data_IF_205741210643
#
_entry.id   IF_205741210643
#
_cell.length_a   1.000
_cell.length_b   1.000
_cell.length_c   1.000
_cell.angle_alpha   90.00
_cell.angle_beta   90.00
_cell.angle_gamma   90.00
#
_symmetry.space_group_name_H-M   'P 1'
#
loop_
_entity.id
_entity.type
_entity.pdbx_description
1 polymer ?
#
# COMPACT_ATOMS: atom_id res chain seq x y z
N UNK A 1 -10.57 6.17 2.14
CA UNK A 1 -10.50 5.90 1.25
C UNK A 1 -11.06 4.33 1.72
N UNK A 2 -11.69 3.26 0.93
CA UNK A 2 -11.92 1.90 1.48
C UNK A 2 -11.16 1.16 0.92
N UNK A 3 -10.11 0.07 1.35
CA UNK A 3 -9.10 -0.80 0.84
C UNK A 3 -10.12 -1.74 1.05
N UNK A 4 -10.18 -2.72 -0.92
CA UNK A 4 -11.85 -3.50 -0.81
C UNK A 4 -11.25 -5.01 -0.25
N UNK A 5 -9.96 -5.02 0.55
CA UNK A 5 -9.98 -6.50 1.24
C UNK A 5 -9.11 -7.69 0.31
N UNK A 6 -8.93 -6.77 -0.73
CA UNK A 6 -8.48 -7.58 -2.11
C UNK A 6 -6.97 -7.22 -2.48
N UNK A 7 -6.21 -8.59 -2.26
CA UNK A 7 -4.70 -8.31 -2.16
C UNK A 7 -3.82 -8.64 -3.39
N UNK A 8 -4.77 -8.58 -4.65
CA UNK A 8 -4.28 -8.95 -5.59
C UNK A 8 -3.12 -8.44 -6.68
N UNK A 9 -1.88 -8.71 -7.03
CA UNK A 9 -0.93 -7.30 -7.48
C UNK A 9 -2.16 -6.41 -8.51
N UNK A 10 -3.07 -7.04 -8.82
CA UNK A 10 -3.58 -5.76 -9.71
C UNK A 10 -4.42 -4.62 -8.84
N UNK A 11 -4.94 -5.32 -7.73
CA UNK A 11 -5.83 -4.52 -6.75
C UNK A 11 -5.26 -3.26 -5.89
N UNK A 12 -3.84 -4.10 -4.92
CA UNK A 12 -3.52 -3.72 -4.07
C UNK A 12 -2.52 -2.21 -4.40
N UNK A 13 -2.90 -1.03 -3.84
CA UNK A 13 -2.13 -0.30 -4.11
C UNK A 13 -2.72 0.94 -5.07
N UNK A 14 -3.98 -0.03 -5.55
CA UNK A 14 -4.92 1.04 -6.56
C UNK A 14 -6.09 1.61 -6.55
N UNK A 15 -6.11 3.08 -6.74
CA UNK A 15 -7.50 3.80 -6.61
C UNK A 15 -8.49 3.22 -7.77
N UNK A 16 -9.19 2.91 -7.11
CA UNK A 16 -10.40 2.38 -8.18
C UNK A 16 -10.40 3.60 -9.18
N UNK A 17 -10.58 3.42 -10.06
CA UNK A 17 -10.09 4.29 -11.46
C UNK A 17 -11.70 4.30 -11.86
N UNK A 18 -11.88 5.71 -12.91
CA UNK A 18 -13.23 5.93 -13.74
C UNK A 18 -13.83 4.55 -14.66
N UNK A 19 -13.03 3.60 -14.91
CA UNK A 19 -13.48 2.03 -15.88
C UNK A 19 -14.42 1.76 -15.30
N UNK A 20 -14.05 0.75 -13.52
CA UNK A 20 -14.83 0.08 -13.12
C UNK A 20 -16.48 1.20 -13.10
N UNK A 21 -17.11 0.41 -13.01
CA UNK A 21 -18.70 0.72 -12.58
C UNK A 21 -19.36 0.28 -11.61
N UNK A 22 -18.78 1.48 -10.49
CA UNK A 22 -19.78 0.97 -9.06
C UNK A 22 -20.47 2.28 -8.56
N UNK A 23 -21.45 1.94 -8.11
CA UNK A 23 -22.79 2.90 -7.61
C UNK A 23 -22.69 3.27 -6.12
N UNK A 24 -22.66 4.14 -5.57
CA UNK A 24 -23.18 4.44 -4.10
C UNK A 24 -24.18 4.17 -3.61
N UNK A 25 -24.41 3.75 -2.49
CA UNK A 25 -25.80 3.77 -1.79
C UNK A 25 -26.73 4.85 -2.36
N UNK A 26 -26.42 5.93 -2.55
CA UNK A 26 -27.24 7.32 -3.47
C UNK A 26 -27.38 7.42 -4.89
N UNK A 27 -26.94 6.44 -5.56
CA UNK A 27 -27.17 6.23 -6.71
C UNK A 27 -25.83 6.96 -8.09
N UNK A 28 -25.09 7.41 -6.96
CA UNK A 28 -23.92 8.30 -7.64
C UNK A 28 -22.99 7.23 -8.05
N UNK A 29 -22.34 7.64 -9.31
CA UNK A 29 -20.84 7.00 -9.78
C UNK A 29 -19.62 7.06 -8.31
N UNK A 30 -19.25 5.95 -7.90
CA UNK A 30 -18.51 6.34 -7.01
C UNK A 30 -17.41 6.92 -7.37
N UNK A 31 -16.91 6.55 -8.88
CA UNK A 31 -15.32 7.35 -9.16
C UNK A 31 -15.94 8.90 -9.29
N UNK A 32 -17.06 9.47 -8.90
CA UNK A 32 -16.84 10.97 -8.93
C UNK A 32 -16.69 11.38 -7.80
N UNK A 33 -16.86 10.98 -6.31
CA UNK A 33 -17.20 10.88 -4.64
C UNK A 33 -15.67 10.83 -4.46
N UNK A 34 -15.10 9.71 -5.54
CA UNK A 34 -13.88 9.19 -5.19
C UNK A 34 -12.76 10.44 -5.58
N UNK A 35 -12.95 10.90 -7.04
CA UNK A 35 -12.25 11.86 -7.61
C UNK A 35 -12.24 13.31 -6.73
N UNK A 36 -13.11 13.59 -6.33
CA UNK A 36 -13.93 14.76 -5.37
C UNK A 36 -13.04 14.82 -4.02
N UNK A 37 -12.31 13.93 -3.48
CA UNK A 37 -11.99 13.58 -2.39
C UNK A 37 -10.51 13.62 -2.67
N UNK A 38 -10.06 12.96 -3.61
CA UNK A 38 -8.83 12.97 -4.02
C UNK A 38 -8.10 14.57 -4.49
N UNK A 39 -8.89 15.92 -5.02
CA UNK A 39 -9.20 16.84 -5.04
C UNK A 39 -9.12 17.90 -4.14
N UNK A 40 -10.07 17.29 -2.91
CA UNK A 40 -9.64 17.92 -1.36
C UNK A 40 -8.28 17.75 -1.21
N UNK A 41 -7.85 16.53 -0.98
CA UNK A 41 -6.60 16.38 -0.39
C UNK A 41 -5.63 16.73 -1.41
N UNK A 42 -5.41 17.24 -2.94
CA UNK A 42 -4.22 17.90 -3.16
C UNK A 42 -4.35 19.14 -2.83
N UNK A 43 -5.67 19.98 -3.23
CA UNK A 43 -6.14 21.17 -2.30
C UNK A 43 -5.59 21.39 -1.45
N UNK A 44 -5.87 20.51 -0.05
CA UNK A 44 -5.34 20.80 1.37
C UNK A 44 -4.24 20.29 1.56
N UNK A 45 -3.60 19.64 0.64
CA UNK A 45 -1.83 18.86 0.56
C UNK A 45 -1.05 19.86 1.58
N UNK A 46 -0.77 21.27 1.47
CA UNK A 46 -0.42 22.32 2.31
C UNK A 46 -0.37 21.99 4.14
N UNK A 47 -1.79 21.59 4.37
CA UNK A 47 -1.94 21.49 5.43
C UNK A 47 -1.84 20.16 6.14
N UNK A 48 -1.87 19.05 5.03
CA UNK A 48 -1.68 17.86 5.64
C UNK A 48 0.12 17.45 5.71
N UNK A 49 1.06 18.03 4.47
CA UNK A 49 2.67 17.80 4.39
C UNK A 49 3.05 17.98 6.05
N UNK A 50 2.59 18.95 6.79
CA UNK A 50 3.23 19.22 8.27
C UNK A 50 2.94 17.69 9.48
N UNK A 51 1.98 17.11 9.22
CA UNK A 51 1.32 15.93 9.15
C UNK A 51 2.22 14.97 9.34
N UNK A 52 3.22 15.07 8.22
CA UNK A 52 4.16 13.96 8.24
C UNK A 52 4.96 13.91 9.48
N UNK A 53 5.10 15.38 10.25
CA UNK A 53 6.20 15.47 11.39
C UNK A 53 5.48 15.23 12.82
N UNK A 54 4.11 14.63 12.71
CA UNK A 54 3.17 14.70 13.89
C UNK A 54 4.34 13.41 15.03
N UNK A 55 4.24 14.04 16.36
CA UNK A 55 4.77 12.85 17.21
C UNK A 55 4.02 11.13 17.02
N UNK A 56 2.51 11.30 16.96
CA UNK A 56 1.75 10.29 16.47
C UNK A 56 2.12 9.24 15.61
N UNK A 57 3.01 8.23 15.49
CA UNK A 57 2.70 7.86 14.31
C UNK A 57 2.05 7.22 13.19
N UNK A 58 0.51 7.12 14.31
CA UNK A 58 -0.31 6.36 13.86
C UNK A 58 -0.96 7.48 12.38
N UNK A 59 -1.05 9.29 13.64
CA UNK A 59 -1.19 10.10 12.70
C UNK A 59 -0.40 10.79 11.16
N UNK A 60 1.07 10.22 11.38
CA UNK A 60 2.32 10.36 10.27
C UNK A 60 1.84 8.86 9.25
N UNK A 61 1.13 8.00 9.65
CA UNK A 61 0.85 6.75 8.26
C UNK A 61 -0.66 7.19 8.23
N UNK A 62 -1.28 7.77 9.05
CA UNK A 62 -2.58 8.46 7.85
C UNK A 62 -2.34 9.02 7.22
N UNK A 63 -1.51 10.23 7.25
CA UNK A 63 -1.26 11.44 6.78
C UNK A 63 -0.75 10.80 4.96
N UNK A 64 0.60 9.98 5.19
CA UNK A 64 1.30 9.69 4.07
C UNK A 64 0.21 8.81 3.09
N UNK A 65 -0.81 7.74 3.80
CA UNK A 65 -1.90 7.27 2.74
C UNK A 65 -2.95 8.39 2.35
N UNK A 66 -3.42 9.28 3.38
CA UNK A 66 -4.12 10.39 2.86
C UNK A 66 -2.95 11.45 2.13
N UNK A 67 -2.03 11.72 1.48
CA UNK A 67 -1.73 12.37 0.54
C UNK A 67 -1.29 11.62 -0.26
N UNK A 68 -1.01 10.38 -0.52
CA UNK A 68 -0.78 9.43 -1.58
C UNK A 68 -1.81 9.28 -2.43
N UNK A 69 -2.94 9.70 -1.90
CA UNK A 69 -4.70 9.91 -2.44
C UNK A 69 -4.74 10.88 -3.79
N UNK A 70 -3.72 12.20 -3.00
CA UNK A 70 -3.96 13.32 -4.15
C UNK A 70 -3.86 13.33 -5.52
N UNK A 71 -4.77 13.82 -6.19
CA UNK A 71 -5.20 13.96 -7.76
C UNK A 71 -3.78 14.65 -7.93
N UNK A 72 -3.81 15.48 -7.50
CA UNK A 72 -2.19 15.82 -7.88
C UNK A 72 -1.02 16.71 -7.02
N UNK A 73 0.05 17.38 -7.20
CA UNK A 73 1.11 17.36 -6.63
C UNK A 73 1.97 16.13 -6.19
N UNK A 74 1.99 14.72 -7.26
CA UNK A 74 2.74 14.67 -6.84
C UNK A 74 4.22 14.29 -6.44
N UNK A 75 4.81 15.24 -7.31
CA UNK A 75 6.96 15.09 -7.00
C UNK A 75 6.80 16.04 -5.47
N UNK A 76 5.67 16.97 -5.35
CA UNK A 76 5.99 17.39 -3.55
C UNK A 76 6.19 16.60 -2.45
N UNK A 77 4.66 15.44 -2.68
CA UNK A 77 4.36 14.52 -2.26
C UNK A 77 5.67 13.76 -1.99
N UNK A 78 6.06 13.02 -3.02
CA UNK A 78 7.10 12.16 -2.96
C UNK A 78 8.42 12.62 -2.44
N UNK A 79 8.73 13.64 -2.46
CA UNK A 79 9.79 14.52 -1.90
C UNK A 79 9.57 14.31 -0.30
N UNK A 80 8.45 14.60 0.08
CA UNK A 80 8.28 14.81 1.50
C UNK A 80 8.45 13.65 1.94
N UNK A 81 8.05 12.09 0.96
CA UNK A 81 8.01 10.99 1.50
C UNK A 81 9.34 10.62 1.65
N UNK A 82 9.63 10.90 0.57
CA UNK A 82 11.63 10.18 0.73
C UNK A 82 12.31 11.01 1.68
N UNK A 83 12.04 11.83 2.08
CA UNK A 83 12.44 12.77 2.99
C UNK A 83 12.16 12.77 4.53
N UNK A 84 11.20 12.45 4.80
CA UNK A 84 10.22 11.64 5.93
C UNK A 84 11.04 9.85 6.31
N UNK A 85 11.01 9.33 5.12
CA UNK A 85 11.80 7.83 4.96
C UNK A 85 12.71 7.47 5.47
N UNK A 86 13.99 8.70 5.33
CA UNK A 86 15.15 9.08 5.76
C UNK A 86 15.45 8.82 7.49
N UNK A 87 14.51 9.69 7.39
CA UNK A 87 14.18 10.07 9.04
C UNK A 87 13.36 9.44 10.35
N UNK A 88 12.50 8.44 9.78
CA UNK A 88 11.50 8.11 10.34
C UNK A 88 12.05 7.09 11.16
N UNK A 89 11.50 7.39 12.70
CA UNK A 89 11.97 6.34 14.21
C UNK A 89 11.83 5.23 13.93
N UNK A 90 10.15 5.14 13.83
CA UNK A 90 9.48 3.85 13.85
C UNK A 90 9.09 3.06 12.90
N UNK A 91 9.06 1.69 12.95
CA UNK A 91 9.07 0.22 12.01
C UNK A 91 8.29 0.21 10.65
N UNK A 92 6.67 0.55 11.96
CA UNK A 92 5.43 0.61 11.15
C UNK A 92 5.18 1.65 10.30
N UNK A 93 5.26 3.28 10.52
CA UNK A 93 5.70 4.40 9.84
C UNK A 93 6.79 3.84 8.46
N UNK A 94 7.74 3.21 8.78
CA UNK A 94 9.16 3.25 7.26
C UNK A 94 7.97 2.09 6.36
N UNK A 95 7.57 1.38 6.80
CA UNK A 95 6.70 0.19 6.12
C UNK A 95 5.34 1.08 5.51
N UNK A 96 4.97 1.83 6.19
CA UNK A 96 3.91 2.64 5.79
C UNK A 96 3.97 3.60 4.65
N UNK A 97 5.41 4.54 4.81
CA UNK A 97 5.81 5.18 3.76
C UNK A 97 6.25 4.59 2.72
N UNK A 98 6.86 3.69 2.59
CA UNK A 98 7.08 2.65 1.48
C UNK A 98 6.11 2.37 0.44
N UNK A 99 4.92 1.75 0.94
CA UNK A 99 3.80 1.54 0.84
C UNK A 99 2.29 2.88 0.13
N UNK A 100 3.01 4.04 0.96
CA UNK A 100 2.27 5.19 0.51
C UNK A 100 3.44 5.89 -0.88
N UNK A 101 4.14 5.59 -1.09
CA UNK A 101 5.07 5.91 -1.91
C UNK A 101 4.97 5.08 -3.14
N UNK A 102 4.62 3.66 -2.95
CA UNK A 102 4.00 2.73 -3.91
C UNK A 102 2.87 2.97 -4.59
N UNK A 103 1.89 3.51 -3.79
CA UNK A 103 0.01 3.86 -3.89
C UNK A 103 0.47 5.00 -5.46
N UNK A 104 1.10 5.94 -4.52
CA UNK A 104 1.31 7.45 -5.58
C UNK A 104 1.78 7.16 -6.64
N UNK A 105 3.14 6.26 -6.92
CA UNK A 105 3.22 6.07 -8.27
C UNK A 105 2.75 5.01 -8.88
N UNK A 106 1.49 4.32 -8.46
CA UNK A 106 0.72 3.32 -9.00
C UNK A 106 -0.03 4.88 -10.19
N UNK A 107 -0.59 5.17 -9.75
CA UNK A 107 -0.80 6.35 -9.57
C UNK A 107 -1.10 7.59 -10.89
N UNK A 108 0.52 7.42 -10.62
CA UNK A 108 1.32 8.60 -12.13
C UNK A 108 1.93 7.68 -12.53
N UNK A 109 2.26 5.98 -12.97
CA UNK A 109 2.65 5.68 -13.38
C UNK A 109 4.35 5.82 -13.11
N UNK A 110 5.09 6.26 -12.40
CA UNK A 110 6.34 6.64 -11.75
C UNK A 110 7.39 5.41 -11.99
N UNK A 111 7.91 5.43 -13.39
CA UNK A 111 9.04 4.00 -13.52
C UNK A 111 10.03 3.96 -12.04
N UNK A 112 10.49 5.88 -12.39
CA UNK A 112 11.28 5.62 -11.16
C UNK A 112 11.06 5.19 -10.26
N UNK A 113 9.94 5.17 -9.41
CA UNK A 113 9.89 4.49 -7.90
C UNK A 113 10.06 2.92 -8.26
N UNK A 114 9.37 2.31 -9.18
CA UNK A 114 9.97 1.05 -9.80
C UNK A 114 11.00 0.54 -9.73
N UNK A 115 11.94 1.42 -10.26
CA UNK A 115 13.73 0.98 -10.03
C UNK A 115 13.74 0.95 -8.79
N UNK A 116 13.38 2.13 -7.88
CA UNK A 116 13.83 2.52 -6.26
C UNK A 116 13.43 1.51 -5.55
N UNK A 117 12.08 1.02 -5.44
CA UNK A 117 11.16 -0.30 -4.93
C UNK A 117 12.25 -1.39 -4.97
N UNK A 118 12.59 -2.00 -6.05
CA UNK A 118 13.14 -2.86 -6.74
C UNK A 118 15.08 -2.69 -5.84
N UNK A 119 15.51 -1.94 -5.72
CA UNK A 119 16.68 -1.79 -5.32
C UNK A 119 16.43 -1.62 -3.80
N UNK A 120 15.37 -1.03 -2.45
CA UNK A 120 15.24 -1.15 -1.14
C UNK A 120 14.85 -2.66 -1.18
N UNK A 121 14.18 -3.57 -1.76
CA UNK A 121 14.13 -4.87 -1.13
C UNK A 121 15.42 -5.62 -1.21
N UNK A 122 16.53 -5.50 -2.67
CA UNK A 122 17.76 -6.15 -2.64
C UNK A 122 18.48 -5.34 -1.40
N UNK A 123 18.67 -4.02 -1.07
CA UNK A 123 19.50 -3.63 -0.52
C UNK A 123 19.90 -4.19 1.42
N UNK A 124 20.49 -4.44 1.71
CA UNK A 124 20.99 -5.31 2.99
C UNK A 124 21.16 -4.59 3.92
N UNK A 125 21.26 -2.75 3.77
CA UNK A 125 21.53 -1.76 4.39
C UNK A 125 20.01 -1.38 4.88
N UNK A 126 18.61 -1.84 4.20
CA UNK A 126 17.42 -1.09 4.81
C UNK A 126 16.83 -2.40 5.73
N UNK A 127 16.04 -1.65 6.63
CA UNK A 127 15.24 -2.92 7.60
C UNK A 127 14.36 -4.10 6.94
N UNK A 128 13.91 -4.84 7.57
CA UNK A 128 13.05 -5.71 7.08
C UNK A 128 12.42 -5.23 6.70
N UNK A 129 11.41 -4.43 7.32
CA UNK A 129 10.05 -3.95 7.13
C UNK A 129 9.63 -3.32 5.94
N UNK A 130 10.81 -2.37 5.57
CA UNK A 130 10.79 -2.12 4.43
C UNK A 130 11.51 -2.41 3.20
N UNK A 131 11.78 -3.46 3.60
CA UNK A 131 12.46 -4.83 2.15
C UNK A 131 11.14 -5.06 2.20
N UNK A 132 10.64 -5.99 2.88
CA UNK A 132 9.10 -6.89 2.72
C UNK A 132 8.22 -5.29 2.12
N UNK A 133 8.45 -4.31 2.31
CA UNK A 133 7.12 -3.75 1.64
C UNK A 133 7.19 -3.05 0.54
N UNK A 134 8.73 -2.83 0.18
CA UNK A 134 9.18 -2.50 -1.16
C UNK A 134 9.04 -3.62 -2.04
N UNK A 135 9.32 -4.78 -1.63
CA UNK A 135 8.92 -6.11 -2.54
C UNK A 135 7.53 -6.60 -2.56
N UNK A 136 6.81 -5.66 -1.75
CA UNK A 136 5.08 -5.98 -1.96
C UNK A 136 4.84 -5.13 -2.70
N UNK A 137 5.52 -4.06 -2.52
CA UNK A 137 5.14 -2.69 -3.84
C UNK A 137 5.36 -2.89 -4.96
N UNK A 138 6.80 -3.15 -5.33
CA UNK A 138 7.23 -3.58 -6.76
C UNK A 138 6.17 -4.79 -7.60
N UNK A 139 5.53 -5.87 -6.64
CA UNK A 139 5.09 -6.85 -7.00
C UNK A 139 3.39 -5.90 -7.60
N UNK A 140 3.01 -4.92 -6.81
CA UNK A 140 1.94 -4.53 -7.21
C UNK A 140 2.10 -3.51 -8.59
N UNK A 141 3.39 -2.87 -8.67
CA UNK A 141 3.81 -1.51 -9.54
C UNK A 141 4.13 -2.12 -11.51
N UNK A 142 3.80 -3.98 -11.17
CA UNK A 142 4.80 -4.44 -12.28
C UNK A 142 3.90 -5.96 -12.88
N UNK A 143 4.19 -6.23 -14.06
CA UNK A 143 3.15 -7.64 -14.35
C UNK A 143 4.31 -8.40 -14.25
N UNK A 144 5.97 -7.88 -14.24
CA UNK A 144 6.95 -8.94 -14.11
C UNK A 144 6.84 -10.19 -13.66
N UNK A 145 7.47 -11.33 -13.71
CA UNK A 145 7.84 -12.20 -12.67
C UNK A 145 8.76 -11.84 -12.12
N UNK A 146 8.00 -12.32 -10.65
CA UNK A 146 9.00 -12.02 -9.61
C UNK A 146 10.19 -12.65 -9.48
N UNK A 147 11.67 -12.18 -9.44
CA UNK A 147 12.48 -12.71 -9.53
C UNK A 147 13.29 -13.61 -8.41
N UNK A 148 13.77 -14.29 -8.22
CA UNK A 148 14.35 -15.85 -7.29
C UNK A 148 14.78 -14.90 -5.72
N UNK A 149 15.91 -13.70 -6.15
CA UNK A 149 15.99 -12.82 -4.97
C UNK A 149 15.22 -12.07 -4.27
N UNK A 150 14.11 -11.56 -5.35
CA UNK A 150 12.62 -10.65 -4.83
C UNK A 150 11.91 -11.93 -3.62
N UNK A 151 11.91 -13.16 -3.84
CA UNK A 151 11.23 -14.68 -3.35
C UNK A 151 11.89 -14.90 -2.38
N UNK A 152 13.21 -14.94 -2.51
CA UNK A 152 14.30 -15.21 -1.55
C UNK A 152 14.26 -14.03 0.14
N UNK A 153 14.09 -12.87 0.06
CA UNK A 153 14.07 -11.30 0.49
C UNK A 153 12.91 -12.37 1.46
N UNK A 154 11.76 -12.14 0.76
CA UNK A 154 10.12 -12.58 1.49
C UNK A 154 10.31 -13.61 2.32
N UNK A 155 10.87 -14.71 1.86
CA UNK A 155 11.04 -16.14 2.51
C UNK A 155 11.64 -15.06 4.06
N UNK A 156 12.71 -15.07 3.81
CA UNK A 156 13.95 -14.74 4.54
C UNK A 156 12.63 -13.56 5.72
N UNK A 157 12.12 -12.88 5.78
CA UNK A 157 12.15 -11.21 6.23
C UNK A 157 10.13 -11.09 6.45
N UNK A 158 9.81 -11.87 5.50
CA UNK A 158 8.24 -12.03 5.85
C UNK A 158 7.86 -12.88 6.98
N UNK A 159 8.54 -12.47 8.67
CA UNK A 159 7.96 -13.12 9.61
C UNK A 159 6.81 -12.38 9.92
N UNK A 160 6.30 -13.26 11.76
CA UNK A 160 5.36 -12.93 11.65
C UNK A 160 5.91 -11.65 12.93
N UNK A 161 6.91 -11.93 13.15
CA UNK A 161 6.84 -10.12 13.66
C UNK A 161 6.69 -9.32 12.55
N UNK A 162 7.49 -9.07 11.63
CA UNK A 162 6.92 -7.99 10.60
C UNK A 162 5.77 -8.29 10.18
N UNK A 163 4.58 -9.45 10.04
CA UNK A 163 3.51 -9.28 9.92
C UNK A 163 2.88 -8.45 11.12
N UNK A 164 2.69 -8.61 12.49
CA UNK A 164 2.30 -8.24 13.52
C UNK A 164 2.35 -6.50 13.15
N UNK A 165 3.39 -6.42 12.79
CA UNK A 165 4.53 -4.70 12.78
C UNK A 165 3.32 -3.71 11.68
N UNK A 166 3.25 -4.33 10.46
CA UNK A 166 2.74 -3.98 9.73
C UNK A 166 0.82 -4.28 9.65
N UNK A 167 0.66 -4.85 10.19
CA UNK A 167 -0.74 -4.91 10.25
C UNK A 167 -2.18 -3.47 10.26
N UNK A 168 -1.11 -2.80 11.04
CA UNK A 168 -2.00 -2.07 11.72
C UNK A 168 -2.40 -0.73 10.11
N UNK A 169 -1.51 -1.11 9.14
CA UNK A 169 -1.06 -0.36 7.70
C UNK A 169 -2.60 -0.40 7.18
N UNK A 170 -3.22 0.19 6.48
CA UNK A 170 -4.79 0.42 6.03
C UNK A 170 -4.93 -0.95 5.14
N UNK A 171 -3.84 -1.31 4.16
CA UNK A 171 -3.94 -2.09 2.96
C UNK A 171 -3.95 -3.44 3.83
N UNK A 172 -2.98 -3.95 4.74
CA UNK A 172 -3.03 -4.87 5.49
C UNK A 172 -4.26 -4.93 6.48
N UNK A 173 -4.87 -4.25 7.32
CA UNK A 173 -6.14 -4.12 7.95
C UNK A 173 -7.22 -4.05 7.06
N UNK A 174 -7.16 -4.32 6.16
CA UNK A 174 -8.14 -4.20 4.52
C UNK A 174 -8.64 -6.08 4.64
N UNK A 175 -7.45 -7.09 4.34
CA UNK A 175 -7.21 -8.13 3.80
C UNK A 175 -7.19 -9.07 5.39
N UNK A 176 -6.77 -8.80 6.09
CA UNK A 176 -6.84 -9.22 7.30
C UNK A 176 -8.24 -9.40 7.66
N UNK A 177 -8.28 -11.21 7.89
CA UNK A 177 -9.28 -11.98 8.62
C UNK A 177 -9.45 -12.27 9.70
N UNK A 178 -7.79 -12.30 10.43
CA UNK A 178 -7.58 -12.62 11.82
C UNK A 178 -6.49 -11.43 11.90
N UNK A 179 -6.15 -11.32 13.04
CA UNK A 179 -5.00 -10.12 13.84
C UNK A 179 -3.37 -10.72 13.16
N UNK A 180 -2.91 -9.64 12.47
CA UNK A 180 -1.16 -10.35 11.97
C UNK A 180 -1.35 -11.01 10.61
N UNK A 181 -2.66 -11.47 9.95
CA UNK A 181 -2.69 -12.50 8.76
C UNK A 181 -2.98 -12.14 7.12
N UNK A 182 -2.78 -10.36 7.02
CA UNK A 182 -2.65 -9.83 6.55
C UNK A 182 -1.40 -9.92 4.92
N UNK A 183 -0.32 -9.47 6.17
CA UNK A 183 0.55 -9.92 5.30
C UNK A 183 1.13 -11.08 4.49
N UNK A 184 0.40 -12.24 5.00
CA UNK A 184 0.67 -13.55 4.78
C UNK A 184 -0.26 -13.84 3.29
N UNK A 185 -1.44 -13.18 3.65
CA UNK A 185 -2.93 -13.49 2.84
C UNK A 185 -1.96 -12.46 1.61
N UNK A 186 -1.18 -11.31 1.67
CA UNK A 186 -0.88 -10.36 0.59
C UNK A 186 0.00 -11.65 -0.37
N UNK A 187 0.71 -12.35 0.38
CA UNK A 187 1.79 -12.42 -0.18
C UNK A 187 1.40 -14.01 -1.05
N UNK A 188 0.65 -15.04 -0.24
CA UNK A 188 -0.20 -16.05 -1.01
C UNK A 188 -0.71 -15.87 -2.50
N UNK A 189 -1.53 -14.61 -2.02
CA UNK A 189 -2.51 -14.35 -3.16
C UNK A 189 -1.43 -13.81 -4.59
N UNK A 190 0.01 -12.47 -4.23
CA UNK A 190 0.43 -12.32 -5.24
C UNK A 190 1.40 -13.26 -5.76
N UNK A 191 2.15 -14.20 -4.82
CA UNK A 191 2.96 -15.47 -5.47
C UNK A 191 2.40 -16.72 -6.40
N UNK A 192 1.67 -17.30 -5.86
CA UNK A 192 0.35 -18.15 -6.36
C UNK A 192 -1.21 -17.82 -7.01
N UNK A 193 -1.13 -16.68 -7.67
CA UNK A 193 -2.47 -16.30 -8.96
C UNK A 193 -3.11 -17.74 -8.99
N UNK A 194 -4.33 -18.07 -9.10
CA UNK A 194 -4.98 -19.66 -9.21
C UNK A 194 -5.16 -20.99 -8.04
N UNK A 195 -4.26 -20.50 -6.81
CA UNK A 195 -5.04 -20.77 -5.54
C UNK A 195 -5.91 -19.98 -5.03
N UNK A 196 -7.32 -20.61 -5.56
CA UNK A 196 -8.32 -19.96 -5.01
C UNK A 196 -8.86 -20.24 -3.64
N UNK A 197 -8.62 -19.52 -2.95
CA UNK A 197 -8.91 -19.63 -1.89
C UNK A 197 -10.49 -20.67 -1.61
N UNK A 198 -10.19 -21.57 -1.59
CA UNK A 198 -11.15 -22.62 -0.69
C UNK A 198 -11.65 -22.57 0.65
N UNK A 199 -11.77 -21.11 0.86
CA UNK A 199 -12.37 -20.92 2.28
C UNK A 199 -13.96 -21.08 1.76
N UNK A 200 -14.44 -22.34 2.44
CA UNK A 200 -15.66 -22.61 2.90
C UNK A 200 -16.47 -21.43 2.88
N UNK A 201 -17.29 -20.89 2.17
CA UNK A 201 -18.78 -19.84 2.64
C UNK A 201 -19.56 -20.84 3.08
N UNK A 202 -19.31 -21.58 4.37
CA UNK A 202 -21.08 -22.04 4.77
C UNK A 202 -21.78 -20.50 4.71
N UNK A 203 -22.55 -21.06 2.97
CA UNK A 203 -23.79 -20.07 3.20
C UNK A 203 -24.88 -20.57 4.22
N UNK A 204 -25.22 -20.70 5.31
CA UNK A 204 -25.95 -20.87 6.63
C UNK A 204 -27.28 -20.93 5.91
N UNK A 205 -27.46 -20.24 4.67
CA UNK A 205 -28.78 -20.95 3.70
C UNK A 205 -28.91 -20.99 2.56
N UNK A 206 -27.62 -21.91 2.15
CA UNK A 206 -27.65 -22.45 0.94
C UNK A 206 -28.61 -23.74 1.08
#
# INVERSE_FOLDING_TARGET
MRHLGVCTRADMLRFRSDDEWSFEVTGYLQNWSVQAAREAVAADADLLLPLLDDPDRTVRIATAYALAAASSREQDILTAFHSRLLTEPHPAARAGLALAIAQLARAYQDQGTVVWMRACCSDPAQPPEVRVSAALAWMCLTDLPVPDELRAVLETHATDEVAQLIAPLPWMRAVETTRGSGLHRCLQAMLRPGAADIEDCDDPWS
#
